data_IF_743481496459
#
_entry.id   IF_743481496459
#
_cell.length_a   1.000
_cell.length_b   1.000
_cell.length_c   1.000
_cell.angle_alpha   90.00
_cell.angle_beta   90.00
_cell.angle_gamma   90.00
#
_symmetry.space_group_name_H-M   'P 1'
#
loop_
_entity.id
_entity.type
_entity.pdbx_description
1 polymer ?
#
# COMPACT_ATOMS: atom_id res chain seq x y z
N UNK A 1 26.49 15.42 -0.68
CA UNK A 1 24.98 16.26 -0.68
C UNK A 1 24.31 15.50 -1.39
N UNK A 2 23.20 14.86 -0.87
CA UNK A 2 21.84 14.67 -2.33
C UNK A 2 22.42 13.06 -2.75
N UNK A 3 22.08 12.03 -1.72
CA UNK A 3 21.62 10.88 -2.64
C UNK A 3 20.39 11.15 -3.43
N UNK A 4 20.40 11.36 -4.65
CA UNK A 4 19.34 11.32 -5.84
C UNK A 4 18.54 10.25 -5.45
N UNK A 5 17.14 10.09 -4.70
CA UNK A 5 16.62 8.78 -4.74
C UNK A 5 15.20 8.82 -5.94
N UNK A 6 15.79 8.17 -6.83
CA UNK A 6 14.69 7.88 -8.13
C UNK A 6 13.29 8.36 -7.36
N UNK A 7 12.43 9.14 -7.97
CA UNK A 7 11.03 8.91 -8.21
C UNK A 7 10.57 7.89 -9.15
N UNK A 8 10.03 6.67 -7.99
CA UNK A 8 8.82 5.71 -8.98
C UNK A 8 7.77 5.39 -8.41
N UNK A 9 6.91 6.65 -8.96
CA UNK A 9 5.67 7.49 -7.98
C UNK A 9 4.59 6.48 -7.99
N UNK A 10 4.60 5.24 -8.06
CA UNK A 10 3.57 4.18 -7.82
C UNK A 10 4.14 2.78 -7.03
N UNK A 11 5.86 2.66 -6.70
CA UNK A 11 6.53 2.23 -5.94
C UNK A 11 6.60 2.18 -4.53
N UNK A 12 6.32 3.64 -4.61
CA UNK A 12 6.50 4.10 -3.31
C UNK A 12 5.16 4.16 -1.78
N UNK A 13 3.87 3.81 -2.87
CA UNK A 13 2.87 3.56 -1.77
C UNK A 13 2.91 2.18 -1.08
N UNK A 14 2.86 1.31 -1.69
CA UNK A 14 2.88 -0.63 -1.81
C UNK A 14 4.34 -0.77 -0.67
N UNK A 15 5.40 -0.23 -1.49
CA UNK A 15 6.40 0.01 0.24
C UNK A 15 6.70 0.50 1.22
N UNK A 16 6.04 1.29 0.88
CA UNK A 16 5.20 2.53 2.28
C UNK A 16 4.52 1.42 3.04
N UNK A 17 3.45 0.85 2.56
CA UNK A 17 2.55 -0.20 3.43
C UNK A 17 3.36 -1.55 3.60
N UNK A 18 4.52 -1.97 2.60
CA UNK A 18 5.24 -3.26 3.31
C UNK A 18 6.02 -2.83 4.50
N UNK A 19 6.66 -1.49 4.25
CA UNK A 19 7.77 -1.05 5.91
C UNK A 19 6.30 -0.74 6.97
N UNK A 20 4.93 0.02 6.86
CA UNK A 20 4.44 0.24 8.04
C UNK A 20 3.65 -1.54 8.74
N UNK A 21 3.78 -2.40 7.69
CA UNK A 21 3.26 -3.96 7.83
C UNK A 21 4.46 -4.78 8.79
N UNK A 22 5.86 -4.43 8.54
CA UNK A 22 6.99 -4.73 8.85
C UNK A 22 7.10 -4.34 10.10
N UNK A 23 7.01 -3.26 10.43
CA UNK A 23 7.05 -2.54 11.49
C UNK A 23 5.95 -3.06 13.25
N UNK A 24 4.72 -3.38 12.28
CA UNK A 24 3.54 -3.87 13.11
C UNK A 24 4.01 -5.36 13.53
N UNK A 25 5.11 -6.26 12.54
CA UNK A 25 5.22 -7.51 13.06
C UNK A 25 4.99 -8.48 11.74
N UNK A 26 4.61 -8.25 10.61
CA UNK A 26 4.41 -8.72 8.83
C UNK A 26 5.43 -8.71 8.11
N UNK A 27 6.60 -9.69 8.74
CA UNK A 27 8.08 -9.67 8.39
C UNK A 27 7.96 -10.01 7.26
N UNK A 28 7.24 -11.28 6.90
CA UNK A 28 6.78 -11.88 5.17
C UNK A 28 6.10 -11.10 4.42
N UNK A 29 5.57 -9.95 4.99
CA UNK A 29 4.69 -9.12 4.00
C UNK A 29 5.91 -8.70 2.34
N UNK A 30 5.03 -8.69 1.43
CA UNK A 30 6.01 -8.42 0.37
C UNK A 30 4.81 -8.16 -0.94
N UNK A 31 5.31 -7.45 -2.14
CA UNK A 31 3.99 -6.68 -3.10
C UNK A 31 3.05 -8.10 -3.42
N UNK A 32 3.74 -9.13 -3.57
CA UNK A 32 3.17 -9.87 -3.90
C UNK A 32 2.02 -10.66 -2.80
N UNK A 33 2.13 -10.79 -1.59
CA UNK A 33 0.93 -11.26 -0.87
C UNK A 33 0.47 -10.20 -0.33
N UNK A 34 0.42 -8.16 -0.53
CA UNK A 34 0.35 -7.60 0.34
C UNK A 34 -1.14 -7.48 -0.06
N UNK A 35 -1.41 -7.49 -1.66
CA UNK A 35 -2.56 -7.36 -2.42
C UNK A 35 -3.35 -8.87 -2.73
N UNK A 36 -2.93 -9.82 -2.17
CA UNK A 36 -3.84 -11.17 -2.21
C UNK A 36 -4.21 -11.54 -1.08
N UNK A 37 -3.44 -11.57 0.42
CA UNK A 37 -3.93 -11.98 1.44
C UNK A 37 -4.95 -11.26 2.01
N UNK A 38 -5.59 -11.87 2.36
CA UNK A 38 -6.69 -10.93 2.77
C UNK A 38 -6.35 -10.42 4.54
N UNK A 39 -5.70 -10.91 5.23
CA UNK A 39 -4.99 -10.02 6.66
C UNK A 39 -4.52 -9.10 6.24
N UNK A 40 -3.38 -9.11 5.13
CA UNK A 40 -2.45 -7.99 4.74
C UNK A 40 -3.09 -7.25 3.73
N UNK A 41 -4.64 -7.42 3.20
CA UNK A 41 -5.38 -6.39 2.33
C UNK A 41 -6.31 -5.50 3.16
N UNK A 42 -6.70 -6.24 4.88
CA UNK A 42 -7.35 -5.53 5.26
C UNK A 42 -6.31 -4.27 6.27
N UNK A 43 -5.55 -4.80 6.73
CA UNK A 43 -4.17 -3.79 7.04
C UNK A 43 -4.19 -2.90 5.94
N UNK A 44 -3.27 -2.84 4.74
CA UNK A 44 -2.71 -2.10 3.57
C UNK A 44 -3.95 -1.26 3.44
N UNK A 45 -5.29 -1.87 3.57
CA UNK A 45 -6.25 -0.94 3.14
C UNK A 45 -6.70 0.22 4.18
N UNK A 46 -6.38 -0.25 5.65
CA UNK A 46 -6.17 0.80 7.18
C UNK A 46 -5.20 2.13 6.15
N UNK A 47 -4.03 1.72 6.37
CA UNK A 47 -2.69 2.56 5.97
C UNK A 47 -3.11 3.12 4.66
N UNK A 48 -3.66 2.78 3.35
CA UNK A 48 -3.85 3.88 2.46
C UNK A 48 -4.72 4.82 2.80
N UNK A 49 -6.43 4.52 3.41
CA UNK A 49 -6.90 5.32 3.90
C UNK A 49 -6.21 6.41 4.74
N UNK A 50 -5.49 6.14 5.77
CA UNK A 50 -4.42 7.00 6.58
C UNK A 50 -4.35 7.97 5.56
N UNK A 51 -3.50 7.62 5.07
CA UNK A 51 -2.49 8.23 4.29
C UNK A 51 -3.24 8.98 3.36
N UNK A 52 -4.32 8.81 2.39
CA UNK A 52 -5.54 9.36 2.20
C UNK A 52 -5.75 10.59 2.38
N UNK A 53 -5.79 10.64 3.79
CA UNK A 53 -6.20 11.62 4.54
C UNK A 53 -5.33 12.52 4.98
N UNK A 54 -3.77 12.70 4.80
CA UNK A 54 -2.68 13.31 4.72
C UNK A 54 -2.21 14.10 3.29
N UNK A 55 -2.24 13.06 2.64
CA UNK A 55 -1.42 13.25 1.18
C UNK A 55 -3.07 13.81 -0.20
N UNK A 56 -2.91 15.01 -0.32
CA UNK A 56 -4.24 14.96 -1.33
C UNK A 56 -3.55 14.81 -3.03
N UNK A 57 -1.88 14.83 -3.06
CA UNK A 57 -1.23 14.32 -4.19
C UNK A 57 -0.91 12.95 -4.12
N UNK A 58 -1.13 12.30 -3.59
CA UNK A 58 -1.13 10.95 -3.93
C UNK A 58 -2.78 10.32 -3.50
N UNK A 59 -3.68 10.92 -3.89
CA UNK A 59 -4.94 10.53 -3.55
C UNK A 59 -5.66 9.43 -4.26
N UNK A 60 -5.49 10.01 -5.80
CA UNK A 60 -6.11 8.90 -6.99
C UNK A 60 -5.22 7.60 -7.09
N UNK A 61 -3.68 7.94 -6.81
CA UNK A 61 -3.28 6.74 -7.16
C UNK A 61 -3.70 5.76 -5.53
N UNK A 62 -4.19 6.12 -4.53
CA UNK A 62 -4.53 5.37 -3.19
C UNK A 62 -5.76 5.10 -3.65
N UNK A 63 -6.80 5.95 -4.13
CA UNK A 63 -7.91 5.76 -4.05
C UNK A 63 -7.94 3.88 -5.87
N UNK A 64 -6.78 4.41 -6.85
CA UNK A 64 -6.93 3.35 -7.79
C UNK A 64 -6.13 1.89 -7.19
N UNK A 65 -5.32 1.82 -6.09
CA UNK A 65 -4.95 1.01 -5.41
C UNK A 65 -5.97 -0.02 -4.30
N UNK A 66 -6.84 1.24 -3.74
CA UNK A 66 -8.30 0.38 -3.08
C UNK A 66 -9.05 -0.09 -3.96
N UNK A 67 -9.27 0.09 -4.79
CA UNK A 67 -10.44 -0.39 -6.24
C UNK A 67 -9.84 -1.73 -6.48
N UNK A 68 -8.68 -1.73 -6.63
CA UNK A 68 -8.08 -2.78 -6.58
C UNK A 68 -7.81 -3.89 -5.79
N UNK A 69 -7.56 -3.57 -4.82
CA UNK A 69 -7.73 -4.41 -3.38
C UNK A 69 -9.48 -4.96 -3.40
N UNK A 70 -9.84 -4.32 -3.37
CA UNK A 70 -11.75 -4.49 -3.20
C UNK A 70 -12.58 -5.68 -4.77
N UNK A 71 -11.22 -4.90 -5.73
CA UNK A 71 -12.23 -6.18 -7.04
C UNK A 71 -11.86 -7.49 -6.67
N UNK A 72 -10.35 -7.62 -6.69
CA UNK A 72 -10.02 -8.67 -5.98
C UNK A 72 -10.56 -9.62 -4.73
N UNK A 73 -11.49 -9.03 -3.98
CA UNK A 73 -12.37 -9.82 -3.10
C UNK A 73 -13.34 -9.91 -3.54
N UNK A 74 -13.79 -9.59 -4.14
CA UNK A 74 -15.45 -9.93 -5.17
C UNK A 74 -15.22 -10.95 -5.96
N UNK A 75 -13.98 -11.76 -6.30
CA UNK A 75 -13.68 -12.67 -7.49
C UNK A 75 -14.02 -14.16 -6.76
N UNK A 76 -14.94 -14.26 -5.22
CA UNK A 76 -14.25 -15.84 -4.58
C UNK A 76 -15.80 -15.86 -3.85
#
# INVERSE_FOLDING_TARGET
MGKKKMMTGNNDIVTFGIKKLKKFGYIHVNRANILYDEVYKIFFERILRERLRDNAEEQEKIICLLKRIKLNTSNN
#
